data_IF_666833439204
#
_entry.id   IF_666833439204
#
_cell.length_a   1.000
_cell.length_b   1.000
_cell.length_c   1.000
_cell.angle_alpha   90.00
_cell.angle_beta   90.00
_cell.angle_gamma   90.00
#
_symmetry.space_group_name_H-M   'P 1'
#
loop_
_entity.id
_entity.type
_entity.pdbx_description
1 polymer ?
#
# COMPACT_ATOMS: atom_id res chain seq x y z
N UNK A 1 -39.14 49.39 -0.33
CA UNK A 1 -38.39 49.29 -1.45
C UNK A 1 -37.38 49.82 -1.36
N UNK A 2 -36.19 48.41 -1.66
CA UNK A 2 -36.20 47.07 -2.11
C UNK A 2 -34.96 46.45 -1.35
N UNK A 3 -35.50 45.71 -0.40
CA UNK A 3 -34.63 44.11 0.06
C UNK A 3 -33.40 43.68 -0.95
N UNK A 4 -32.33 43.99 -1.16
CA UNK A 4 -31.37 43.37 -2.07
C UNK A 4 -31.09 41.96 -1.03
N UNK A 5 -31.68 40.89 -1.33
CA UNK A 5 -31.38 39.64 -1.45
C UNK A 5 -30.12 38.89 -2.24
N UNK A 6 -28.91 39.05 -2.07
CA UNK A 6 -27.93 38.31 -2.26
C UNK A 6 -27.57 36.63 -1.94
N UNK A 7 -28.30 36.44 -3.42
CA UNK A 7 -28.19 34.69 -3.61
C UNK A 7 -26.81 33.92 -3.51
N UNK A 8 -26.35 33.63 -2.64
CA UNK A 8 -24.98 33.04 -2.44
C UNK A 8 -25.20 31.39 -3.34
N UNK A 9 -24.82 31.65 -4.04
CA UNK A 9 -24.59 30.15 -4.94
C UNK A 9 -23.35 29.72 -3.80
N UNK A 10 -23.96 28.66 -3.36
CA UNK A 10 -23.29 27.60 -2.74
C UNK A 10 -22.45 26.27 -3.70
N UNK A 11 -21.60 26.46 -4.62
CA UNK A 11 -21.58 25.04 -5.25
C UNK A 11 -21.51 23.90 -4.69
N UNK A 12 -22.60 22.85 -4.76
CA UNK A 12 -21.83 21.94 -4.35
C UNK A 12 -20.73 20.95 -5.25
N UNK A 13 -19.63 20.65 -4.93
CA UNK A 13 -18.76 19.83 -5.09
C UNK A 13 -19.73 18.30 -5.15
N UNK A 14 -19.81 18.33 -6.68
CA UNK A 14 -20.54 16.78 -6.62
C UNK A 14 -19.15 15.94 -6.40
N UNK A 15 -19.59 15.37 -5.34
CA UNK A 15 -18.55 13.92 -4.86
C UNK A 15 -18.98 13.63 -6.38
N UNK A 16 -17.67 12.83 -7.32
CA UNK A 16 -17.66 12.29 -7.87
C UNK A 16 -17.68 10.84 -7.53
N UNK A 17 -18.94 9.83 -7.00
CA UNK A 17 -19.10 8.68 -7.07
C UNK A 17 -18.96 8.16 -8.38
N UNK A 18 -17.20 8.34 -9.04
CA UNK A 18 -17.16 7.09 -10.06
C UNK A 18 -16.90 5.94 -9.44
N UNK A 19 -17.68 4.73 -10.08
CA UNK A 19 -17.33 3.64 -9.25
C UNK A 19 -15.72 3.14 -9.04
N UNK A 20 -15.78 2.90 -8.10
CA UNK A 20 -14.48 2.64 -7.20
C UNK A 20 -12.94 1.78 -8.17
N UNK A 21 -12.50 3.10 -9.06
CA UNK A 21 -11.38 2.69 -9.87
C UNK A 21 -10.50 1.47 -9.15
N UNK A 22 -11.42 0.07 -9.79
CA UNK A 22 -10.36 -0.88 -9.58
C UNK A 22 -8.92 -1.03 -9.57
N UNK A 23 -8.23 -1.18 -8.41
CA UNK A 23 -7.19 -0.55 -8.04
C UNK A 23 -5.96 -1.95 -7.86
N UNK A 24 -6.01 -1.63 -9.73
CA UNK A 24 -5.02 -3.10 -9.99
C UNK A 24 -3.43 -3.05 -9.49
N UNK A 25 -3.32 -4.11 -8.48
CA UNK A 25 -1.95 -4.48 -8.40
C UNK A 25 -1.16 -5.42 -8.81
N UNK A 26 -0.17 -4.65 -9.48
CA UNK A 26 0.72 -5.89 -10.22
C UNK A 26 2.26 -6.21 -9.42
N UNK A 27 2.46 -5.34 -8.60
CA UNK A 27 3.99 -5.28 -8.01
C UNK A 27 4.18 -5.19 -6.66
N UNK A 28 4.67 -5.68 -5.71
CA UNK A 28 5.15 -5.39 -4.09
C UNK A 28 6.44 -5.53 -4.14
N UNK A 29 6.77 -4.70 -3.58
CA UNK A 29 7.82 -4.55 -2.62
C UNK A 29 7.99 -4.73 -1.13
N UNK A 30 8.79 -5.55 -0.60
CA UNK A 30 9.26 -5.42 0.67
C UNK A 30 10.65 -5.54 1.09
N UNK A 31 10.62 -3.80 1.19
CA UNK A 31 12.45 -3.83 1.71
C UNK A 31 11.85 -3.92 3.41
N UNK A 32 13.14 -4.38 3.80
CA UNK A 32 13.55 -4.93 4.87
C UNK A 32 15.14 -4.41 5.61
N UNK A 33 15.05 -3.52 6.18
CA UNK A 33 16.04 -2.88 7.10
C UNK A 33 16.25 -3.63 8.54
N UNK A 34 17.99 -4.04 8.43
CA UNK A 34 18.00 -4.55 9.68
C UNK A 34 18.04 -3.14 10.97
N UNK A 35 17.48 -3.30 11.73
CA UNK A 35 17.60 -2.22 12.81
C UNK A 35 19.06 -2.02 13.14
N UNK A 36 18.99 -0.40 13.59
CA UNK A 36 20.38 0.13 14.08
C UNK A 36 21.45 0.12 12.48
N UNK A 37 21.17 0.01 11.29
CA UNK A 37 22.01 -0.38 10.72
C UNK A 37 21.28 0.26 9.21
N UNK A 38 22.23 0.63 7.78
CA UNK A 38 21.85 0.92 6.42
C UNK A 38 21.80 -0.05 5.90
N UNK A 39 21.36 -1.43 6.36
CA UNK A 39 21.96 -2.86 5.90
C UNK A 39 20.25 -3.14 5.32
N UNK A 40 19.71 -2.51 3.97
CA UNK A 40 18.44 -3.29 3.48
C UNK A 40 18.33 -4.31 2.20
N UNK A 41 17.13 -4.99 2.02
CA UNK A 41 17.39 -5.92 1.22
C UNK A 41 15.74 -5.70 0.84
N UNK A 42 15.62 -5.54 -0.26
CA UNK A 42 14.48 -5.15 -1.45
C UNK A 42 13.80 -6.78 -1.69
N UNK A 43 13.05 -7.14 -1.41
CA UNK A 43 11.99 -8.67 -2.14
C UNK A 43 10.96 -7.86 -3.09
N UNK A 44 10.74 -9.17 -4.06
CA UNK A 44 9.82 -8.38 -4.99
C UNK A 44 8.92 -9.48 -5.36
N UNK A 45 7.60 -9.24 -5.19
CA UNK A 45 6.76 -9.91 -6.43
C UNK A 45 6.58 -9.45 -7.32
N UNK A 46 6.31 -10.03 -8.39
CA UNK A 46 5.60 -8.86 -9.62
C UNK A 46 4.85 -9.67 -10.94
N UNK A 47 4.11 -9.45 -11.25
CA UNK A 47 3.31 -10.05 -12.10
C UNK A 47 2.30 -8.66 -12.93
N UNK A 48 3.03 -8.58 -14.06
CA UNK A 48 2.34 -6.82 -14.91
C UNK A 48 0.78 -7.12 -15.63
N UNK A 49 0.32 -8.39 -15.92
CA UNK A 49 -0.69 -8.52 -16.70
C UNK A 49 -1.46 -9.09 -15.59
N UNK A 50 -1.55 -9.30 -14.32
CA UNK A 50 -2.20 -9.70 -13.62
C UNK A 50 -2.58 -10.94 -13.48
N UNK A 51 -4.14 -11.11 -12.25
CA UNK A 51 -4.38 -11.95 -12.31
C UNK A 51 -5.20 -12.95 -13.20
N UNK A 52 -5.18 -14.06 -13.68
CA UNK A 52 -5.34 -15.00 -14.86
C UNK A 52 -4.39 -14.88 -15.42
N UNK A 53 -3.53 -14.27 -15.87
CA UNK A 53 -2.44 -14.01 -17.30
C UNK A 53 -1.01 -14.99 -16.97
N UNK A 54 -0.03 -14.47 -17.43
CA UNK A 54 0.91 -15.67 -17.05
C UNK A 54 1.34 -15.43 -15.63
N UNK A 55 2.44 -16.27 -15.67
CA UNK A 55 2.87 -16.52 -14.32
C UNK A 55 3.65 -15.29 -13.89
N UNK A 56 4.23 -15.34 -12.34
CA UNK A 56 4.17 -13.86 -12.19
C UNK A 56 5.89 -14.03 -12.33
N UNK A 57 6.40 -12.78 -13.11
CA UNK A 57 7.69 -12.71 -13.87
C UNK A 57 9.08 -12.85 -12.52
N UNK A 58 8.37 -12.49 -11.19
CA UNK A 58 9.36 -12.23 -10.00
C UNK A 58 8.21 -12.65 -8.65
N UNK A 59 9.33 -13.12 -8.09
CA UNK A 59 8.36 -14.47 -6.84
C UNK A 59 9.85 -14.36 -5.67
N UNK A 60 9.96 -13.22 -4.60
CA UNK A 60 11.51 -13.75 -4.53
C UNK A 60 10.94 -14.56 -3.02
N UNK A 61 12.04 -15.28 -2.53
CA UNK A 61 11.69 -15.55 -1.11
C UNK A 61 12.36 -14.96 -0.15
N UNK A 62 11.55 -14.34 0.84
CA UNK A 62 12.33 -13.62 1.65
C UNK A 62 13.25 -14.79 2.67
N UNK A 63 14.48 -14.37 3.09
CA UNK A 63 15.74 -15.14 3.25
C UNK A 63 16.01 -13.92 4.35
N UNK A 64 16.15 -14.11 5.88
CA UNK A 64 16.13 -13.20 6.97
C UNK A 64 17.51 -14.19 7.87
N UNK A 65 18.64 -13.17 8.42
CA UNK A 65 19.38 -13.85 9.55
C UNK A 65 18.95 -13.91 10.52
N UNK A 66 18.90 -14.50 11.52
CA UNK A 66 18.87 -14.99 12.73
C UNK A 66 19.28 -14.19 13.35
N UNK A 67 17.94 -14.12 14.88
CA UNK A 67 18.02 -13.42 15.82
C UNK A 67 18.29 -11.68 15.54
N UNK A 68 17.95 -11.53 14.35
CA UNK A 68 17.61 -9.86 14.12
C UNK A 68 16.16 -9.56 13.87
N UNK A 69 16.06 -8.03 14.33
CA UNK A 69 15.06 -7.43 14.24
C UNK A 69 14.97 -6.60 12.64
N UNK A 70 14.42 -6.55 11.81
CA UNK A 70 14.25 -5.65 10.75
C UNK A 70 13.20 -4.37 10.65
N UNK A 71 13.23 -3.31 10.37
CA UNK A 71 12.07 -2.05 10.01
C UNK A 71 11.54 -2.67 8.93
N UNK A 72 10.38 -2.98 8.19
CA UNK A 72 9.72 -3.49 7.34
C UNK A 72 8.90 -2.15 6.44
N UNK A 73 9.35 -1.63 5.11
CA UNK A 73 8.34 -0.70 3.97
C UNK A 73 7.94 -1.50 2.76
N UNK A 74 7.01 -1.27 2.96
CA UNK A 74 6.18 -2.01 1.54
C UNK A 74 5.68 -0.94 0.87
N UNK A 75 6.25 -0.92 -0.75
CA UNK A 75 5.72 -0.56 -1.74
C UNK A 75 4.80 -0.65 -2.34
N UNK A 76 3.30 -0.61 -3.47
CA UNK A 76 3.17 -1.10 -4.28
C UNK A 76 2.80 -0.23 -5.51
N UNK A 77 2.77 -1.10 -6.98
CA UNK A 77 2.78 -0.32 -8.08
C UNK A 77 1.75 -1.24 -8.63
N UNK A 78 0.91 -0.38 -9.74
CA UNK A 78 0.91 -1.01 -10.99
C UNK A 78 1.69 -0.68 -12.20
N UNK A 79 2.16 -1.85 -12.41
CA UNK A 79 3.36 -1.73 -13.39
C UNK A 79 2.70 -1.99 -14.93
N UNK A 80 1.16 -2.02 -15.18
CA UNK A 80 0.51 -2.54 -16.52
C UNK A 80 0.35 -1.07 -17.70
N UNK A 81 0.68 -0.46 -16.60
CA UNK A 81 0.37 1.03 -17.22
C UNK A 81 1.55 2.12 -17.80
N UNK A 82 1.90 2.61 -18.67
CA UNK A 82 2.85 3.36 -18.65
C UNK A 82 2.73 5.22 -18.27
N UNK A 83 3.42 5.49 -17.72
CA UNK A 83 4.75 5.18 -16.50
C UNK A 83 4.14 4.25 -15.77
N UNK A 84 5.05 3.28 -14.52
CA UNK A 84 4.24 2.70 -13.83
C UNK A 84 3.86 4.08 -12.60
N UNK A 85 2.15 3.36 -12.46
CA UNK A 85 1.93 4.10 -11.07
C UNK A 85 2.07 3.58 -9.33
N UNK A 86 2.63 4.55 -8.56
CA UNK A 86 2.81 4.14 -7.28
C UNK A 86 1.32 4.19 -6.67
N UNK A 87 0.66 3.08 -6.18
CA UNK A 87 -0.04 3.36 -5.44
C UNK A 87 -0.30 3.27 -4.11
N UNK A 88 1.10 3.30 -3.16
CA UNK A 88 1.72 3.79 -1.93
C UNK A 88 0.36 5.17 -1.51
N UNK A 89 0.73 6.14 -2.08
CA UNK A 89 0.02 7.15 -1.36
C UNK A 89 -1.49 6.91 -1.47
N UNK A 90 -2.16 6.30 -2.37
CA UNK A 90 -3.63 5.96 -2.76
C UNK A 90 -4.45 5.15 -1.53
N UNK A 91 -3.60 4.09 -0.94
CA UNK A 91 -3.71 3.39 -0.36
C UNK A 91 -3.21 3.83 1.43
N UNK A 92 -2.26 4.98 1.16
CA UNK A 92 -2.18 5.78 2.51
C UNK A 92 -3.44 6.84 2.69
N UNK A 93 -4.11 7.26 1.85
CA UNK A 93 -5.06 8.04 1.97
C UNK A 93 -6.24 7.73 2.04
N UNK A 94 -6.65 6.27 1.69
CA UNK A 94 -7.83 5.24 1.92
C UNK A 94 -7.20 4.30 3.13
N UNK A 95 -5.98 4.65 4.00
CA UNK A 95 -5.83 3.70 5.09
C UNK A 95 -6.94 3.33 5.76
N UNK A 96 -7.99 3.30 5.51
CA UNK A 96 -9.27 2.99 6.50
C UNK A 96 -10.32 1.49 5.91
N UNK A 97 -9.43 1.61 4.69
CA UNK A 97 -10.51 0.68 3.80
C UNK A 97 -9.36 -0.76 3.40
N UNK A 98 -7.85 -0.33 3.63
CA UNK A 98 -6.71 -0.79 3.00
C UNK A 98 -6.34 -1.70 4.77
N UNK A 99 -5.79 -2.73 4.29
CA UNK A 99 -4.90 -3.54 5.92
C UNK A 99 -4.31 -4.86 5.28
N UNK A 100 -2.81 -4.71 5.37
CA UNK A 100 -1.91 -5.58 4.95
C UNK A 100 -1.79 -6.45 6.11
N UNK A 101 -1.56 -8.16 5.85
CA UNK A 101 -1.81 -9.51 6.67
C UNK A 101 -0.29 -10.24 6.20
N UNK A 102 0.56 -10.27 7.26
CA UNK A 102 1.37 -11.02 7.58
C UNK A 102 1.38 -12.34 7.53
N UNK A 103 1.63 -13.30 6.73
CA UNK A 103 1.67 -14.97 7.19
C UNK A 103 2.75 -15.51 7.15
N UNK A 104 3.46 -15.53 8.09
CA UNK A 104 4.42 -16.72 8.02
C UNK A 104 4.57 -17.91 8.25
N UNK A 105 4.80 -19.00 7.55
CA UNK A 105 4.61 -20.12 7.63
C UNK A 105 6.41 -21.42 7.64
N UNK A 106 7.06 -20.57 7.51
CA UNK A 106 8.88 -21.33 7.52
C UNK A 106 9.79 -20.89 8.47
N UNK A 107 9.63 -19.90 9.40
CA UNK A 107 10.13 -19.03 10.14
C UNK A 107 9.43 -19.20 11.46
N UNK A 108 10.47 -18.93 12.40
CA UNK A 108 9.57 -18.18 13.95
C UNK A 108 9.57 -16.58 14.12
N UNK A 109 9.41 -16.04 12.97
CA UNK A 109 8.64 -14.44 13.36
C UNK A 109 8.06 -14.20 14.22
N UNK A 110 7.98 -13.01 14.45
CA UNK A 110 6.73 -12.32 15.18
C UNK A 110 6.76 -11.03 14.06
N UNK A 111 5.25 -10.20 13.54
CA UNK A 111 5.76 -8.82 12.72
C UNK A 111 4.69 -8.25 14.06
N UNK A 112 5.20 -6.85 14.28
CA UNK A 112 4.40 -6.35 15.15
C UNK A 112 4.78 -4.66 15.03
N UNK A 113 4.14 -3.92 15.74
CA UNK A 113 4.42 -2.01 15.48
C UNK A 113 4.06 -1.75 13.94
N UNK A 114 3.23 -2.23 13.39
CA UNK A 114 2.67 -1.91 12.35
C UNK A 114 2.24 -0.14 12.41
N UNK A 115 2.66 0.05 11.51
CA UNK A 115 1.36 1.68 11.60
C UNK A 115 0.24 1.39 11.14
N UNK A 116 -0.82 2.34 11.94
CA UNK A 116 -1.76 2.48 11.94
C UNK A 116 -2.65 3.27 11.31
N UNK A 117 -4.09 2.99 11.00
CA UNK A 117 -5.32 3.86 9.61
C UNK A 117 -5.78 5.24 11.02
N UNK A 118 -6.35 5.95 10.54
CA UNK A 118 -6.55 6.98 11.58
C UNK A 118 -7.84 6.57 12.96
N UNK A 119 -8.12 5.09 12.60
CA UNK A 119 -9.39 4.20 13.80
C UNK A 119 -8.10 3.51 14.91
N UNK A 120 -6.89 3.39 14.50
CA UNK A 120 -5.96 3.12 15.59
C UNK A 120 -5.98 1.53 15.23
N UNK A 121 -6.13 0.82 13.61
CA UNK A 121 -6.25 -0.30 13.80
C UNK A 121 -4.84 -0.58 12.47
N UNK A 122 -4.44 -1.55 12.30
CA UNK A 122 -3.04 -1.87 11.63
C UNK A 122 -3.33 -1.26 10.50
N UNK A 123 -2.78 -0.62 9.71
CA UNK A 123 -2.38 -0.75 8.20
C UNK A 123 -1.82 -1.65 7.25
N UNK A 124 -0.14 -1.39 8.02
CA UNK A 124 0.40 -2.81 7.68
C UNK A 124 1.45 -2.37 6.63
N UNK A 125 1.25 -1.15 6.33
CA UNK A 125 3.02 -0.46 4.84
C UNK A 125 4.08 -0.02 5.44
N UNK A 126 4.35 0.04 7.00
CA UNK A 126 4.98 -0.45 7.84
C UNK A 126 5.44 -0.88 9.06
N UNK A 127 6.55 -1.51 9.46
CA UNK A 127 6.77 -2.02 10.72
C UNK A 127 7.93 -1.88 11.70
#
# INVERSE_FOLDING_TARGET
MCLLFSVAVVGCKKDDHSHDESELITTVNVKLTESGTTNATTFTFRDTDGPGGNAPTKFDTIKLAPNKTYNCEITVLNESVTPAEDKTPEIRTEANDHQFYFAVTQANITVSNLDTDSRSLPLGLTS
#
